data_IF_839692458284
#
_entry.id   IF_839692458284
#
_cell.length_a   1.000
_cell.length_b   1.000
_cell.length_c   1.000
_cell.angle_alpha   90.00
_cell.angle_beta   90.00
_cell.angle_gamma   90.00
#
_symmetry.space_group_name_H-M   'P 1'
#
loop_
_entity.id
_entity.type
_entity.pdbx_description
1 polymer ?
#
# COMPACT_ATOMS: atom_id res chain seq x y z
N UNK A 1 -26.83 22.65 104.75
CA UNK A 1 -25.80 21.98 105.08
C UNK A 1 -24.88 21.94 103.89
N UNK A 2 -23.44 22.42 104.03
CA UNK A 2 -22.70 22.04 102.82
C UNK A 2 -22.29 20.60 102.99
N UNK A 3 -21.85 19.89 102.42
CA UNK A 3 -21.43 19.09 102.88
C UNK A 3 -19.62 19.17 102.32
N UNK A 4 -18.67 19.21 103.08
CA UNK A 4 -17.62 19.27 103.31
C UNK A 4 -16.79 18.08 102.26
N UNK A 5 -15.96 17.92 100.85
CA UNK A 5 -15.58 17.52 100.52
C UNK A 5 -14.45 17.06 101.21
N UNK A 6 -14.27 15.26 101.45
CA UNK A 6 -13.32 14.46 101.87
C UNK A 6 -12.10 14.75 101.22
N UNK A 7 -10.95 14.89 101.96
CA UNK A 7 -9.57 14.53 100.84
C UNK A 7 -9.67 13.82 100.17
N UNK A 8 -10.48 12.30 100.79
CA UNK A 8 -10.48 11.24 100.05
C UNK A 8 -11.29 11.49 98.51
N UNK A 9 -12.39 12.34 98.57
CA UNK A 9 -12.58 12.51 97.68
C UNK A 9 -12.25 13.52 96.49
N UNK A 10 -11.21 14.26 96.88
CA UNK A 10 -10.25 15.52 96.28
C UNK A 10 -9.57 14.37 95.28
N UNK A 11 -9.23 13.10 96.10
CA UNK A 11 -7.79 12.38 95.37
C UNK A 11 -8.28 11.44 93.89
N UNK A 12 -9.92 11.30 94.73
CA UNK A 12 -10.26 10.31 93.87
C UNK A 12 -10.75 11.00 92.41
N UNK A 13 -11.33 11.91 92.72
CA UNK A 13 -11.47 12.61 91.70
C UNK A 13 -10.11 13.31 90.46
N UNK A 14 -9.10 13.53 91.32
CA UNK A 14 -7.80 13.70 90.73
C UNK A 14 -7.23 12.51 89.75
N UNK A 15 -7.53 11.68 90.65
CA UNK A 15 -7.15 10.19 89.93
C UNK A 15 -7.96 9.84 88.61
N UNK A 16 -9.56 9.93 88.57
CA UNK A 16 -10.37 10.43 87.09
C UNK A 16 -10.06 11.34 86.15
N UNK A 17 -9.99 12.34 86.61
CA UNK A 17 -9.14 13.52 86.22
C UNK A 17 -7.60 12.91 85.20
N UNK A 18 -6.94 12.27 86.34
CA UNK A 18 -5.60 11.86 85.41
C UNK A 18 -5.70 10.62 83.90
N UNK A 19 -6.53 9.87 84.36
CA UNK A 19 -7.43 8.73 83.17
C UNK A 19 -7.82 9.37 82.36
N UNK A 20 -8.72 10.44 82.45
CA UNK A 20 -9.28 11.14 81.34
C UNK A 20 -8.10 11.73 80.93
N UNK A 21 -7.21 12.33 80.86
CA UNK A 21 -5.73 13.17 80.44
C UNK A 21 -5.52 12.17 79.94
N UNK A 22 -4.91 10.78 80.43
CA UNK A 22 -4.31 9.64 79.57
C UNK A 22 -5.07 9.34 78.45
N UNK A 23 -6.09 8.74 78.43
CA UNK A 23 -7.44 8.59 77.40
C UNK A 23 -7.01 9.62 76.23
N UNK A 24 -7.38 10.79 76.66
CA UNK A 24 -7.64 11.83 76.02
C UNK A 24 -6.52 11.70 75.01
N UNK A 25 -4.95 11.65 75.60
CA UNK A 25 -3.36 11.36 74.70
C UNK A 25 -3.38 10.58 73.87
N UNK A 26 -4.03 9.12 74.57
CA UNK A 26 -3.93 7.99 73.42
C UNK A 26 -4.82 8.75 72.26
N UNK A 27 -5.96 8.94 71.99
CA UNK A 27 -6.64 9.26 71.52
C UNK A 27 -6.22 10.31 70.25
N UNK A 28 -5.21 11.68 71.30
CA UNK A 28 -4.68 12.43 70.33
C UNK A 28 -3.26 11.62 69.50
N UNK A 29 -2.61 10.74 70.07
CA UNK A 29 -1.64 10.47 69.44
C UNK A 29 -2.04 9.21 68.48
N UNK A 30 -3.07 8.83 68.37
CA UNK A 30 -3.96 8.02 67.40
C UNK A 30 -4.37 8.58 66.14
N UNK A 31 -4.86 9.82 66.39
CA UNK A 31 -5.65 11.06 65.86
C UNK A 31 -4.57 11.28 64.86
N UNK A 32 -3.49 11.75 65.31
CA UNK A 32 -1.74 11.79 64.47
C UNK A 32 -1.45 11.33 63.65
N UNK A 33 -1.71 9.84 63.78
CA UNK A 33 -1.60 8.87 63.66
C UNK A 33 -1.73 8.65 61.73
N UNK A 34 -3.59 9.15 62.05
CA UNK A 34 -4.34 8.84 61.34
C UNK A 34 -4.23 9.82 59.83
N UNK A 35 -3.94 11.08 60.21
CA UNK A 35 -3.63 12.28 59.57
C UNK A 35 -2.25 12.10 59.24
N UNK A 36 -1.21 11.45 59.38
CA UNK A 36 -0.19 11.20 58.48
C UNK A 36 0.09 9.94 57.66
N UNK A 37 -1.21 9.07 57.56
CA UNK A 37 -1.01 8.03 57.30
C UNK A 37 -2.25 8.99 55.41
N UNK A 38 -3.22 9.67 56.32
CA UNK A 38 -3.67 9.91 55.04
C UNK A 38 -2.99 11.41 53.91
N UNK A 39 -1.79 12.00 54.89
CA UNK A 39 -1.53 12.67 54.10
C UNK A 39 -0.66 11.84 53.41
N UNK A 40 -0.06 11.06 53.65
CA UNK A 40 1.25 10.13 52.44
C UNK A 40 -0.18 9.55 51.61
N UNK A 41 -1.11 9.42 51.67
CA UNK A 41 -1.93 8.57 51.15
C UNK A 41 -2.48 9.77 50.08
N UNK A 42 -1.94 11.24 50.18
CA UNK A 42 -2.69 12.48 49.40
C UNK A 42 -1.57 12.58 48.33
N UNK A 43 -0.09 12.35 49.16
CA UNK A 43 0.82 12.30 48.02
C UNK A 43 1.46 11.99 47.38
N UNK A 44 0.82 10.32 47.23
CA UNK A 44 0.98 9.26 46.57
C UNK A 44 -0.05 9.22 45.37
N UNK A 45 -1.52 9.80 45.58
CA UNK A 45 -2.61 10.38 45.02
C UNK A 45 -2.08 11.54 43.82
N UNK A 46 -1.40 12.50 44.41
CA UNK A 46 -0.81 13.57 43.47
C UNK A 46 0.38 12.99 42.58
N UNK A 47 1.22 12.31 42.75
CA UNK A 47 2.51 11.87 42.13
C UNK A 47 1.51 10.80 41.18
N UNK A 48 0.28 10.01 41.24
CA UNK A 48 -0.15 9.40 40.62
C UNK A 48 -0.87 10.07 39.30
N UNK A 49 -1.78 11.44 39.87
CA UNK A 49 -2.44 12.98 38.77
C UNK A 49 -1.36 12.74 37.94
N UNK A 50 -0.26 13.32 38.39
CA UNK A 50 1.07 13.96 38.28
C UNK A 50 1.43 13.21 36.33
N UNK A 51 1.79 12.05 36.78
CA UNK A 51 2.19 11.19 36.08
C UNK A 51 1.15 10.66 35.26
N UNK A 52 -0.58 10.75 35.48
CA UNK A 52 -1.50 10.51 33.97
C UNK A 52 -1.48 11.91 33.83
N UNK A 53 -1.19 12.77 33.81
CA UNK A 53 -1.21 14.18 33.00
C UNK A 53 -0.41 14.31 32.03
N UNK A 54 0.87 13.82 32.26
CA UNK A 54 2.00 14.14 31.38
C UNK A 54 1.76 12.78 30.12
N UNK A 55 1.23 11.65 30.72
CA UNK A 55 0.91 10.28 29.91
C UNK A 55 -0.17 10.76 28.97
N UNK A 56 -1.33 11.81 29.33
CA UNK A 56 -2.46 12.35 28.42
C UNK A 56 -2.10 13.22 27.30
N UNK A 57 -0.76 14.35 27.93
CA UNK A 57 -0.12 15.47 27.47
C UNK A 57 0.51 14.25 25.94
N UNK A 58 1.22 13.66 26.20
CA UNK A 58 2.15 12.16 25.32
C UNK A 58 1.16 12.06 24.12
N UNK A 59 -0.15 11.60 24.74
CA UNK A 59 -1.04 10.77 24.03
C UNK A 59 -1.42 11.94 22.80
N UNK A 60 -1.54 13.65 23.57
CA UNK A 60 -2.51 14.64 22.51
C UNK A 60 -1.26 14.96 21.39
N UNK A 61 0.29 14.77 21.94
CA UNK A 61 1.36 15.11 21.28
C UNK A 61 0.96 14.03 19.79
N UNK A 62 1.54 12.90 19.88
CA UNK A 62 0.94 11.88 18.90
C UNK A 62 -0.13 11.83 18.09
N UNK A 63 -1.20 11.93 19.06
CA UNK A 63 -2.61 11.88 18.03
C UNK A 63 -2.42 13.12 16.50
N UNK A 64 -1.98 14.60 17.30
CA UNK A 64 -1.65 15.80 16.18
C UNK A 64 -0.05 14.99 15.45
N UNK A 65 0.67 14.70 15.96
CA UNK A 65 1.71 14.10 14.98
C UNK A 65 1.05 12.77 13.48
N UNK A 66 -0.02 12.13 14.15
CA UNK A 66 -0.48 11.15 13.19
C UNK A 66 -1.69 11.83 12.20
N UNK A 67 -1.99 12.91 13.16
CA UNK A 67 -3.03 13.96 12.32
C UNK A 67 -2.50 14.61 10.55
N UNK A 68 -0.80 15.29 11.45
CA UNK A 68 -0.01 15.65 10.02
C UNK A 68 0.47 14.93 9.13
N UNK A 69 0.49 13.73 9.52
CA UNK A 69 1.13 12.60 8.64
C UNK A 69 -0.33 12.68 7.66
N UNK A 70 -1.25 11.90 8.30
CA UNK A 70 -2.49 11.73 7.47
C UNK A 70 -2.56 12.92 6.41
N UNK A 71 -2.58 14.30 6.74
CA UNK A 71 -2.96 14.96 5.49
C UNK A 71 -1.64 14.89 4.61
N UNK A 72 -0.45 14.94 4.95
CA UNK A 72 0.74 14.99 3.86
C UNK A 72 0.22 13.77 2.90
N UNK A 73 0.01 12.64 3.58
CA UNK A 73 -0.07 11.25 2.73
C UNK A 73 -1.53 11.39 1.62
N UNK A 74 -2.34 12.45 2.14
CA UNK A 74 -3.64 12.76 1.42
C UNK A 74 -2.91 13.98 0.01
N UNK A 75 -2.33 14.38 0.83
CA UNK A 75 -1.51 15.54 -0.49
C UNK A 75 -0.29 14.32 -1.30
N UNK A 76 0.08 13.34 -0.56
CA UNK A 76 1.12 12.65 -1.82
C UNK A 76 0.04 11.91 -2.82
N UNK A 77 -1.42 11.71 -2.13
CA UNK A 77 -1.82 10.73 -3.22
C UNK A 77 -3.23 11.55 -4.13
N UNK A 78 -3.32 13.25 -3.93
CA UNK A 78 -4.04 14.04 -4.79
C UNK A 78 -3.01 14.56 -6.19
N UNK A 79 -1.28 14.38 -5.89
CA UNK A 79 -0.46 14.44 -6.82
C UNK A 79 -0.29 12.89 -7.27
N UNK A 80 -0.76 11.89 -7.05
CA UNK A 80 -0.12 10.75 -7.86
C UNK A 80 -1.33 10.90 -8.68
N UNK A 81 -2.73 11.23 -8.57
CA UNK A 81 -4.18 11.23 -8.96
C UNK A 81 -3.74 12.03 -10.39
N UNK A 82 -3.09 13.20 -9.84
CA UNK A 82 -2.54 14.43 -11.08
C UNK A 82 -2.19 13.95 -12.06
N UNK A 83 -0.95 13.23 -11.65
CA UNK A 83 0.00 12.79 -12.75
C UNK A 83 -0.65 11.28 -13.43
N UNK A 84 -1.54 10.46 -12.82
CA UNK A 84 -1.74 9.89 -13.54
C UNK A 84 -2.80 10.39 -14.58
N UNK A 85 -3.88 11.71 -14.40
CA UNK A 85 -4.60 12.14 -15.17
C UNK A 85 -3.81 12.61 -16.46
N UNK A 86 -2.82 13.17 -15.69
CA UNK A 86 -1.46 14.08 -17.15
C UNK A 86 -0.97 12.81 -18.10
N UNK A 87 -0.67 11.90 -17.46
CA UNK A 87 -0.35 10.39 -18.03
C UNK A 87 -1.84 9.91 -19.23
N UNK A 88 -2.47 9.67 -18.61
CA UNK A 88 -3.95 9.21 -19.42
C UNK A 88 -3.87 9.96 -20.76
N UNK A 89 -3.87 11.52 -20.35
CA UNK A 89 -4.38 12.53 -21.78
C UNK A 89 -3.10 12.56 -22.78
N UNK A 90 -2.06 12.04 -21.88
CA UNK A 90 -0.68 11.95 -23.32
C UNK A 90 -1.09 10.39 -23.89
N UNK A 91 -1.37 9.73 -23.14
CA UNK A 91 -1.77 8.34 -23.96
C UNK A 91 -2.39 8.48 -25.01
N UNK A 92 -3.86 9.42 -24.74
CA UNK A 92 -4.57 9.41 -25.68
C UNK A 92 -4.41 10.52 -27.03
N UNK A 93 -3.35 11.53 -26.20
CA UNK A 93 -2.79 12.20 -27.49
C UNK A 93 -1.99 11.65 -28.70
N UNK A 94 -1.34 10.02 -28.01
CA UNK A 94 -0.53 9.27 -28.90
C UNK A 94 -1.43 8.15 -29.39
N UNK A 95 -1.90 7.67 -29.15
CA UNK A 95 -3.58 7.27 -29.83
C UNK A 95 -3.99 7.82 -30.94
N UNK A 96 -4.20 8.94 -30.87
CA UNK A 96 -5.04 9.92 -32.11
C UNK A 96 -3.63 10.23 -33.10
N UNK A 97 -2.39 10.24 -32.57
CA UNK A 97 -1.06 10.29 -33.61
C UNK A 97 -0.94 9.25 -34.47
N UNK A 98 -0.69 7.94 -33.76
CA UNK A 98 -0.69 7.20 -34.38
C UNK A 98 -2.00 6.66 -35.64
N UNK A 99 -3.33 7.33 -35.27
CA UNK A 99 -4.46 6.65 -36.27
C UNK A 99 -4.06 7.71 -37.18
N UNK A 100 -3.72 8.83 -36.92
CA UNK A 100 -3.38 10.00 -38.01
C UNK A 100 -2.41 9.43 -39.29
N UNK A 101 -1.55 8.88 -38.54
CA UNK A 101 -0.07 8.15 -39.13
C UNK A 101 -0.19 7.20 -39.99
N UNK A 102 -1.37 6.14 -39.59
CA UNK A 102 -2.11 4.93 -40.09
C UNK A 102 -2.77 5.53 -41.49
N UNK A 103 -3.66 6.18 -40.98
CA UNK A 103 -4.21 7.12 -42.13
C UNK A 103 -3.59 7.41 -43.41
N UNK A 104 -2.84 8.38 -43.23
CA UNK A 104 -1.49 9.42 -43.94
C UNK A 104 -0.96 8.18 -44.91
N UNK A 105 -0.27 6.70 -44.03
CA UNK A 105 0.46 5.71 -45.18
C UNK A 105 -0.46 5.32 -45.74
N UNK A 106 -2.19 4.75 -45.48
CA UNK A 106 -3.07 4.57 -46.62
C UNK A 106 -3.13 5.19 -47.66
N UNK A 107 -3.24 6.75 -47.83
CA UNK A 107 -3.41 7.68 -48.62
C UNK A 107 -2.17 8.09 -49.38
N UNK A 108 -0.71 7.65 -49.12
CA UNK A 108 0.24 7.45 -49.35
C UNK A 108 0.82 6.29 -50.84
N UNK A 109 -0.26 5.02 -50.28
CA UNK A 109 -0.20 4.20 -51.14
C UNK A 109 -1.31 4.11 -52.32
N UNK A 110 -2.95 4.57 -51.54
CA UNK A 110 -3.19 5.02 -52.83
C UNK A 110 -3.05 5.98 -53.98
N UNK A 111 -1.89 7.26 -53.62
CA UNK A 111 -1.67 8.03 -54.48
C UNK A 111 -0.51 7.50 -55.33
N UNK A 112 0.30 6.94 -54.81
CA UNK A 112 1.72 5.76 -55.34
C UNK A 112 1.02 4.81 -56.49
N UNK A 113 0.02 5.15 -56.52
CA UNK A 113 -0.49 3.51 -57.13
C UNK A 113 -0.44 1.82 -56.79
N UNK A 114 0.03 1.88 -56.10
CA UNK A 114 0.61 0.77 -55.58
C UNK A 114 -0.57 -0.06 -55.39
N UNK A 115 -1.15 -1.02 -55.61
CA UNK A 115 -2.49 -2.06 -55.28
C UNK A 115 -2.30 -2.44 -54.48
N UNK A 116 -2.83 -2.22 -53.49
CA UNK A 116 -3.22 -2.31 -52.31
C UNK A 116 -2.81 -4.32 -51.79
N UNK A 117 -2.01 -5.06 -51.77
CA UNK A 117 -2.03 -6.24 -51.68
C UNK A 117 -2.28 -6.28 -49.78
N UNK A 118 -3.02 -6.80 -49.68
CA UNK A 118 -3.57 -6.89 -48.29
C UNK A 118 -2.55 -8.04 -48.06
N UNK A 119 -2.22 -7.59 -46.93
CA UNK A 119 -1.45 -8.68 -45.85
C UNK A 119 0.40 -8.41 -45.89
N UNK A 120 0.95 -7.15 -46.54
CA UNK A 120 1.96 -6.88 -45.85
C UNK A 120 2.05 -5.05 -45.49
N UNK A 121 2.09 -5.20 -44.08
CA UNK A 121 2.94 -4.37 -43.15
C UNK A 121 4.28 -4.12 -43.61
N UNK A 122 5.00 -3.25 -44.41
CA UNK A 122 5.86 -3.36 -44.44
C UNK A 122 7.10 -3.73 -42.85
N UNK A 123 7.85 -4.67 -43.01
CA UNK A 123 8.53 -4.99 -41.85
C UNK A 123 9.41 -3.87 -41.24
N UNK A 124 9.39 -2.64 -42.00
CA UNK A 124 9.91 -1.41 -41.24
C UNK A 124 8.89 -0.65 -40.41
N UNK A 125 7.57 -0.36 -40.82
CA UNK A 125 6.32 -0.33 -39.77
C UNK A 125 6.21 -1.78 -39.21
N UNK A 126 6.25 -3.07 -38.57
CA UNK A 126 6.52 -3.44 -37.64
C UNK A 126 7.69 -3.35 -37.00
N UNK A 127 8.59 -3.28 -37.10
CA UNK A 127 10.04 -2.67 -36.76
C UNK A 127 9.92 -1.41 -36.03
N UNK A 128 9.56 -0.19 -36.52
CA UNK A 128 9.45 0.74 -35.99
C UNK A 128 8.66 0.21 -34.42
N UNK A 129 7.29 -0.20 -34.86
CA UNK A 129 6.13 -0.16 -33.47
C UNK A 129 6.93 -1.16 -32.42
N UNK A 130 7.73 -2.25 -32.83
CA UNK A 130 8.43 -2.87 -31.81
C UNK A 130 9.45 -2.46 -31.21
N UNK A 131 10.08 -1.31 -31.76
CA UNK A 131 10.61 -0.72 -31.26
C UNK A 131 10.25 0.71 -30.17
N UNK A 132 9.51 1.09 -30.42
CA UNK A 132 8.50 1.80 -29.67
C UNK A 132 7.87 1.23 -28.11
N UNK A 133 7.70 -0.35 -28.58
CA UNK A 133 7.04 -1.09 -27.73
C UNK A 133 8.31 -1.77 -27.21
N UNK A 134 9.94 -2.06 -27.24
CA UNK A 134 10.81 -1.97 -26.92
C UNK A 134 11.40 -0.65 -26.06
N UNK A 135 11.26 0.49 -26.23
CA UNK A 135 11.86 1.49 -25.63
C UNK A 135 10.86 2.18 -24.90
N UNK A 136 9.35 1.76 -24.74
CA UNK A 136 8.66 2.05 -23.65
C UNK A 136 8.46 0.68 -22.36
N UNK A 137 8.88 -0.27 -23.03
CA UNK A 137 9.16 -1.50 -21.83
C UNK A 137 10.51 -1.50 -21.26
N UNK A 138 11.55 -1.11 -21.88
CA UNK A 138 13.03 -0.26 -21.94
C UNK A 138 13.01 1.02 -20.46
N UNK A 139 11.87 1.81 -20.89
CA UNK A 139 12.29 2.70 -19.93
C UNK A 139 11.08 2.77 -18.64
N UNK A 140 10.12 2.05 -18.66
CA UNK A 140 9.88 1.80 -17.61
C UNK A 140 10.51 0.75 -17.00
N UNK A 141 11.11 1.19 -15.81
CA UNK A 141 12.28 0.77 -15.16
C UNK A 141 11.15 -0.06 -13.53
N UNK A 142 10.40 -1.02 -14.09
CA UNK A 142 9.45 -2.02 -13.44
C UNK A 142 10.67 -2.99 -12.21
N UNK A 143 11.17 -1.87 -10.99
CA UNK A 143 12.31 -2.18 -9.86
C UNK A 143 11.38 -3.80 -9.40
N UNK A 144 10.58 -4.48 -9.85
CA UNK A 144 9.91 -5.85 -9.39
C UNK A 144 9.77 -6.62 -10.13
N UNK A 145 10.51 -6.78 -11.74
CA UNK A 145 9.98 -7.88 -12.64
C UNK A 145 11.33 -8.87 -12.88
N UNK A 146 11.91 -9.14 -11.61
CA UNK A 146 13.60 -9.84 -11.34
C UNK A 146 13.05 -11.79 -11.95
N UNK A 147 11.73 -12.05 -12.30
CA UNK A 147 11.74 -13.38 -12.37
C UNK A 147 11.24 -13.94 -13.39
N UNK A 148 11.10 -13.00 -14.43
CA UNK A 148 11.54 -13.92 -15.99
C UNK A 148 12.89 -13.62 -16.72
N UNK A 149 13.50 -14.73 -16.20
CA UNK A 149 15.05 -14.52 -16.88
C UNK A 149 14.52 -15.71 -18.13
N UNK A 150 14.38 -15.07 -19.22
CA UNK A 150 14.46 -14.87 -20.87
C UNK A 150 16.01 -15.73 -21.13
N UNK A 151 16.60 -16.36 -20.15
CA UNK A 151 17.66 -16.97 -20.24
C UNK A 151 17.55 -18.45 -21.06
N UNK A 152 16.42 -18.60 -21.16
CA UNK A 152 15.91 -19.79 -21.98
C UNK A 152 16.40 -19.70 -23.66
N UNK A 153 17.05 -19.79 -24.19
CA UNK A 153 18.17 -19.56 -25.36
C UNK A 153 17.17 -19.78 -26.69
N UNK A 154 16.08 -21.56 -26.12
CA UNK A 154 15.21 -22.02 -27.03
C UNK A 154 13.98 -21.30 -27.41
N UNK A 155 13.34 -20.42 -26.32
CA UNK A 155 12.53 -19.46 -26.52
C UNK A 155 12.62 -18.20 -26.96
N UNK A 156 13.59 -17.80 -26.80
CA UNK A 156 14.52 -17.00 -27.70
C UNK A 156 14.99 -16.94 -29.13
N UNK A 157 15.60 -17.95 -29.40
CA UNK A 157 15.97 -18.46 -30.93
C UNK A 157 14.69 -18.69 -31.58
N UNK A 158 13.78 -18.94 -30.87
CA UNK A 158 12.24 -19.38 -32.22
C UNK A 158 11.64 -18.16 -32.06
N UNK A 159 11.45 -17.25 -31.41
CA UNK A 159 10.63 -16.02 -31.66
C UNK A 159 11.90 -15.12 -32.64
N UNK A 160 13.23 -15.32 -32.62
CA UNK A 160 14.03 -14.98 -33.31
C UNK A 160 14.30 -15.31 -35.06
N UNK A 161 13.41 -16.92 -34.61
CA UNK A 161 13.46 -17.35 -36.23
C UNK A 161 11.88 -16.84 -36.81
N UNK A 162 10.93 -16.94 -36.39
CA UNK A 162 9.26 -16.60 -35.84
C UNK A 162 9.57 -14.71 -36.88
N UNK A 163 10.54 -14.60 -36.27
CA UNK A 163 10.64 -12.80 -36.46
C UNK A 163 11.17 -12.29 -38.41
N UNK A 164 11.90 -13.63 -38.25
CA UNK A 164 12.04 -13.78 -39.57
C UNK A 164 11.41 -14.60 -40.88
N UNK A 165 10.60 -15.13 -40.55
CA UNK A 165 9.03 -15.44 -41.34
C UNK A 165 7.75 -14.67 -41.54
N UNK A 166 6.87 -14.80 -42.57
CA UNK A 166 5.45 -14.14 -42.47
C UNK A 166 4.70 -15.78 -42.13
N UNK A 167 3.86 -15.60 -40.91
CA UNK A 167 2.95 -16.82 -40.01
C UNK A 167 1.57 -16.33 -40.60
N UNK A 168 1.12 -16.94 -41.23
CA UNK A 168 -0.26 -17.15 -41.40
C UNK A 168 -1.38 -17.65 -40.40
N UNK A 169 -2.53 -17.45 -39.96
CA UNK A 169 -3.23 -17.52 -38.98
C UNK A 169 -3.25 -18.29 -38.05
N UNK A 170 -3.17 -20.07 -38.93
CA UNK A 170 -3.48 -21.41 -38.22
C UNK A 170 -1.72 -21.60 -37.78
N UNK A 171 -0.24 -20.79 -38.36
CA UNK A 171 0.92 -21.21 -38.05
C UNK A 171 1.01 -20.60 -36.69
N UNK A 172 0.00 -19.16 -36.76
CA UNK A 172 -0.08 -18.25 -35.20
C UNK A 172 -0.15 -19.50 -34.05
N UNK A 173 -1.47 -19.94 -33.96
CA UNK A 173 -1.97 -20.81 -33.16
C UNK A 173 -1.23 -21.89 -32.57
N UNK A 174 -0.35 -22.62 -33.44
CA UNK A 174 0.50 -23.86 -33.74
C UNK A 174 1.75 -22.93 -32.75
N UNK A 175 2.44 -21.91 -33.13
CA UNK A 175 3.29 -21.47 -32.12
C UNK A 175 3.20 -21.05 -31.08
N UNK A 176 1.39 -20.12 -30.73
CA UNK A 176 1.34 -20.20 -29.26
C UNK A 176 1.47 -21.60 -28.23
N UNK A 177 0.78 -22.89 -28.93
CA UNK A 177 1.01 -24.00 -28.24
C UNK A 177 2.35 -24.56 -28.10
N UNK A 178 3.04 -24.27 -29.17
CA UNK A 178 4.48 -24.73 -28.77
C UNK A 178 5.57 -23.74 -27.89
N UNK A 179 5.11 -22.03 -27.66
CA UNK A 179 5.42 -22.02 -26.77
C UNK A 179 5.17 -21.78 -25.24
N UNK A 180 3.76 -22.40 -25.11
CA UNK A 180 3.26 -22.22 -24.01
C UNK A 180 3.72 -24.18 -23.91
N UNK A 181 3.92 -24.99 -24.43
CA UNK A 181 4.61 -25.99 -24.32
C UNK A 181 6.19 -26.08 -23.71
N UNK A 182 7.29 -25.24 -24.42
CA UNK A 182 8.59 -24.74 -24.25
C UNK A 182 8.43 -23.88 -22.91
N UNK A 183 7.50 -22.96 -22.36
CA UNK A 183 7.24 -22.63 -21.14
C UNK A 183 7.34 -23.58 -19.60
N UNK A 184 7.56 -24.73 -20.09
CA UNK A 184 7.19 -25.95 -18.72
C UNK A 184 5.68 -25.44 -17.87
N UNK A 185 5.07 -25.09 -18.60
CA UNK A 185 3.57 -24.62 -17.91
C UNK A 185 3.41 -22.87 -17.11
N UNK A 186 4.47 -22.54 -17.44
CA UNK A 186 4.70 -20.97 -17.00
C UNK A 186 3.70 -20.34 -17.63
N UNK A 187 3.54 -20.16 -18.87
CA UNK A 187 2.62 -20.18 -20.08
C UNK A 187 1.19 -20.89 -19.59
N UNK A 188 -0.26 -20.14 -19.47
CA UNK A 188 -0.98 -21.15 -19.57
C UNK A 188 -2.47 -20.57 -20.68
N UNK A 189 -2.90 -21.56 -21.38
CA UNK A 189 -3.90 -21.24 -22.44
C UNK A 189 -5.04 -21.12 -21.89
N UNK A 190 -6.01 -19.94 -22.17
CA UNK A 190 -7.24 -19.77 -21.69
C UNK A 190 -8.12 -19.10 -22.64
N UNK A 191 -9.36 -19.56 -22.94
CA UNK A 191 -10.11 -19.79 -23.65
C UNK A 191 -11.24 -18.91 -22.76
N UNK A 192 -11.67 -17.72 -23.30
CA UNK A 192 -12.19 -16.36 -23.18
C UNK A 192 -13.01 -16.03 -24.26
N UNK A 193 -14.16 -15.83 -24.31
CA UNK A 193 -15.75 -15.58 -25.29
C UNK A 193 -14.90 -16.27 -26.97
N UNK A 194 -14.26 -17.40 -27.31
CA UNK A 194 -14.24 -17.86 -27.90
C UNK A 194 -12.96 -17.83 -28.77
N UNK A 195 -12.25 -16.74 -27.89
CA UNK A 195 -10.57 -16.10 -27.77
C UNK A 195 -9.63 -16.95 -27.12
N UNK A 196 -8.84 -17.83 -27.73
CA UNK A 196 -7.69 -18.54 -26.89
C UNK A 196 -6.46 -17.23 -26.67
N UNK A 197 -6.03 -17.64 -25.68
CA UNK A 197 -4.97 -16.16 -24.90
C UNK A 197 -4.02 -17.28 -23.78
N UNK A 198 -2.63 -16.39 -24.28
CA UNK A 198 -2.08 -17.05 -23.32
C UNK A 198 -1.43 -16.14 -22.24
N UNK A 199 -1.43 -16.62 -20.94
CA UNK A 199 -1.21 -16.11 -19.30
C UNK A 199 0.26 -16.49 -18.92
N UNK A 200 0.70 -15.64 -18.48
CA UNK A 200 2.04 -15.72 -17.38
C UNK A 200 1.12 -16.28 -15.63
N UNK A 201 1.20 -17.30 -15.24
CA UNK A 201 0.80 -18.02 -14.01
C UNK A 201 2.15 -17.09 -13.51
N UNK A 202 1.42 -16.02 -12.90
CA UNK A 202 2.48 -15.33 -11.49
C UNK A 202 1.58 -15.23 -10.52
N UNK A 203 1.93 -15.49 -9.29
CA UNK A 203 0.96 -15.95 -7.46
C UNK A 203 -0.08 -14.57 -7.63
N UNK A 204 0.56 -13.62 -8.21
CA UNK A 204 -0.06 -11.65 -7.86
C UNK A 204 0.01 -11.33 -8.73
N UNK A 205 -0.56 -11.25 -10.17
CA UNK A 205 -0.20 -10.51 -11.39
C UNK A 205 -1.02 -10.84 -12.51
N UNK A 206 -2.08 -11.31 -12.85
CA UNK A 206 -3.09 -11.44 -14.28
C UNK A 206 -2.52 -10.15 -15.28
N UNK A 207 -0.95 -10.51 -16.00
CA UNK A 207 -1.18 -9.69 -17.17
C UNK A 207 -2.11 -10.28 -18.23
N UNK A 208 -2.73 -9.23 -18.77
CA UNK A 208 -3.92 -9.64 -19.76
C UNK A 208 -3.43 -9.23 -21.38
N UNK A 209 -3.17 -10.44 -22.09
CA UNK A 209 -3.54 -10.27 -23.68
C UNK A 209 -4.27 -10.36 -24.50
N UNK A 210 -5.08 -9.29 -25.09
CA UNK A 210 -6.75 -9.51 -25.54
C UNK A 210 -6.69 -10.00 -26.90
N UNK A 211 -7.29 -10.39 -27.93
CA UNK A 211 -6.87 -11.06 -29.03
C UNK A 211 -7.10 -9.86 -29.90
N UNK A 212 -7.67 -8.39 -29.57
CA UNK A 212 -7.75 -6.89 -29.88
C UNK A 212 -6.53 -6.67 -29.33
N UNK A 213 -5.18 -6.78 -28.46
CA UNK A 213 -4.48 -6.96 -28.44
C UNK A 213 -3.03 -7.40 -29.04
N UNK A 214 -3.22 -8.23 -29.12
CA UNK A 214 -2.54 -9.48 -30.48
C UNK A 214 -3.04 -8.87 -31.35
N UNK A 215 -3.78 -8.87 -32.28
CA UNK A 215 -4.38 -8.37 -33.03
C UNK A 215 -3.64 -7.07 -33.55
N UNK A 216 -4.03 -5.68 -32.71
CA UNK A 216 -3.74 -4.59 -33.51
C UNK A 216 -2.05 -5.13 -32.79
N UNK A 217 -1.65 -5.66 -32.40
CA UNK A 217 0.03 -5.80 -32.71
C UNK A 217 0.55 -6.31 -33.31
N UNK A 218 -0.18 -6.74 -34.23
CA UNK A 218 -0.01 -7.28 -35.56
C UNK A 218 -0.41 -7.24 -37.19
N UNK A 219 -1.16 -6.01 -36.88
CA UNK A 219 -2.27 -5.45 -37.59
C UNK A 219 -1.25 -3.93 -37.72
#
# INVERSE_FOLDING_TARGET
>A
MTEELTQTDIIDALDELRDRVNDLKERVDSIETTVNEHDDTIDDHESILTATNGNVEALFGRSNDQEERLNDLRGDIDALDDTMQRLSRHIEDIEISVDIAVDLSELERILLGVDPEPDTVSAKRAVTIAQHWRDIAGSVGISGATGIDVADTRVKSKLEYWRNESLNHKQVHRALDELVEMSGGKLVEKETEGKKRVLIEDEDSELFLSREEVRDAAE
#
